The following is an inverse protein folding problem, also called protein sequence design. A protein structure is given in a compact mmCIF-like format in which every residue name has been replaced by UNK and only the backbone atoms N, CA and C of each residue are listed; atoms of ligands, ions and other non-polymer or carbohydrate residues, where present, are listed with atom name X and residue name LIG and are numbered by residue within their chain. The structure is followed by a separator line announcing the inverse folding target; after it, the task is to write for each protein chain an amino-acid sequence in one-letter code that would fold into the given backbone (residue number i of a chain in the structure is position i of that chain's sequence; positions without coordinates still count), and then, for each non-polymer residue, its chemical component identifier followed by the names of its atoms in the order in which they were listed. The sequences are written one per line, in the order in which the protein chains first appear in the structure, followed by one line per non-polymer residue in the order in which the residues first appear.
data_IF_018508525417
#
_entry.id   IF_018508525417
#
_cell.length_a   1.000
_cell.length_b   1.000
_cell.length_c   1.000
_cell.angle_alpha   90.00
_cell.angle_beta   90.00
_cell.angle_gamma   90.00
#
_symmetry.space_group_name_H-M   'P 1'
#
loop_
_entity.id
_entity.type
_entity.pdbx_description
1 polymer ?
#
# COMPACT_ATOMS: atom_id res chain seq x y z
N UNK A 1 -4.39 2.83 8.48
CA UNK A 1 -3.70 3.29 7.76
C UNK A 1 -2.15 3.24 7.35
N UNK A 2 -1.82 1.92 8.28
CA UNK A 2 -0.17 1.31 7.83
C UNK A 2 -0.31 1.20 6.72
N UNK A 3 -0.72 0.21 6.05
CA UNK A 3 -0.95 -0.46 4.44
C UNK A 3 -0.33 1.22 3.27
N UNK A 4 -1.48 2.13 3.63
CA UNK A 4 -1.34 2.79 3.15
C UNK A 4 0.12 4.04 2.86
N UNK A 5 0.25 4.22 4.47
CA UNK A 5 1.82 4.72 4.59
C UNK A 5 3.07 4.05 4.00
N UNK A 6 3.48 3.05 4.25
CA UNK A 6 4.14 2.25 3.50
C UNK A 6 4.33 2.08 1.89
N UNK A 7 2.67 2.54 1.17
CA UNK A 7 3.36 2.69 0.03
C UNK A 7 3.67 4.16 -0.31
N UNK A 8 2.93 4.92 0.47
CA UNK A 8 3.78 6.70 0.30
C UNK A 8 5.21 6.84 0.52
N UNK A 9 5.60 6.00 1.78
CA UNK A 9 6.75 5.35 1.85
C UNK A 9 7.74 5.24 0.89
N UNK A 10 7.59 4.04 0.14
CA UNK A 10 8.31 3.47 -0.98
C UNK A 10 7.76 4.60 -2.14
N UNK A 11 6.67 5.33 -2.43
CA UNK A 11 6.72 6.48 -3.34
C UNK A 11 7.63 7.41 -3.20
N UNK A 12 7.85 8.17 -2.22
CA UNK A 12 8.78 8.88 -1.50
C UNK A 12 10.17 8.36 -1.94
N UNK A 13 10.66 7.45 -1.14
CA UNK A 13 12.22 6.65 -2.01
C UNK A 13 12.64 6.55 -3.14
N UNK A 14 11.23 6.59 -3.72
CA UNK A 14 11.29 6.65 -5.43
C UNK A 14 11.86 8.33 -6.03
N UNK A 15 10.70 8.76 -5.44
CA UNK A 15 10.94 10.10 -5.13
C UNK A 15 12.38 11.12 -4.96
N UNK A 16 12.64 10.31 -4.21
CA UNK A 16 14.07 10.84 -3.63
C UNK A 16 15.26 10.73 -4.15
N UNK A 17 15.31 8.97 -4.80
CA UNK A 17 16.12 8.64 -6.24
C UNK A 17 16.16 9.60 -6.95
N UNK A 18 15.01 9.76 -7.71
CA UNK A 18 15.00 10.73 -8.66
C UNK A 18 15.75 12.32 -8.54
N UNK A 19 15.73 12.99 -7.00
CA UNK A 19 16.39 14.48 -6.92
C UNK A 19 17.73 14.15 -7.08
N UNK A 20 17.87 12.98 -6.21
CA UNK A 20 19.41 13.05 -6.13
C UNK A 20 19.85 12.43 -7.36
N UNK A 21 19.40 12.09 -8.30
CA UNK A 21 20.17 11.95 -9.75
C UNK A 21 19.81 13.08 -10.56
N UNK A 22 18.97 14.05 -10.18
CA UNK A 22 19.01 15.47 -11.00
C UNK A 22 19.73 16.47 -10.24
N UNK A 23 19.89 16.24 -9.23
CA UNK A 23 21.40 17.25 -8.07
C UNK A 23 22.32 16.57 -8.75
N UNK A 24 22.91 15.62 -9.47
CA UNK A 24 24.24 15.39 -9.86
C UNK A 24 23.94 15.94 -11.52
N UNK A 25 23.08 16.01 -12.28
CA UNK A 25 23.15 15.85 -13.68
C UNK A 25 22.75 17.31 -14.20
N UNK A 26 22.24 18.49 -13.37
CA UNK A 26 22.19 19.60 -13.48
C UNK A 26 22.80 20.98 -12.91
N UNK A 27 23.04 22.15 -13.72
CA UNK A 27 24.02 23.07 -13.65
C UNK A 27 23.23 24.19 -12.10
N UNK A 28 24.62 23.88 -11.28
CA UNK A 28 23.97 24.09 -9.78
C UNK A 28 23.53 25.45 -9.86
N UNK A 29 24.23 26.30 -10.52
CA UNK A 29 23.40 27.60 -10.62
C UNK A 29 22.02 27.67 -10.95
N UNK A 30 20.96 26.97 -11.94
CA UNK A 30 19.86 26.41 -12.77
C UNK A 30 18.77 25.64 -11.61
N UNK A 31 19.57 25.70 -10.39
CA UNK A 31 18.76 24.47 -9.26
C UNK A 31 17.67 24.81 -8.46
N UNK A 32 16.34 24.74 -8.23
CA UNK A 32 15.85 25.48 -7.54
C UNK A 32 15.47 23.97 -7.26
N UNK A 33 14.43 24.21 -6.01
CA UNK A 33 13.29 23.04 -5.28
C UNK A 33 12.23 22.71 -5.87
N UNK A 34 11.98 22.96 -6.86
CA UNK A 34 10.90 23.36 -7.62
C UNK A 34 11.15 22.52 -9.04
N UNK A 35 12.57 22.30 -9.27
CA UNK A 35 12.64 22.10 -10.40
C UNK A 35 13.38 20.40 -10.33
N UNK A 36 13.77 20.29 -9.06
CA UNK A 36 14.26 18.95 -8.32
C UNK A 36 13.13 17.81 -8.05
N UNK A 37 11.71 18.43 -7.67
CA UNK A 37 11.08 17.78 -7.30
C UNK A 37 9.58 17.47 -8.24
N UNK A 38 9.79 15.73 -8.24
CA UNK A 38 8.66 15.28 -9.18
C UNK A 38 8.15 14.37 -8.04
N UNK A 39 6.43 14.27 -8.99
CA UNK A 39 5.74 14.32 -7.75
C UNK A 39 4.86 12.69 -8.50
N UNK A 40 5.52 12.66 -9.15
CA UNK A 40 5.04 11.12 -10.29
C UNK A 40 4.44 9.75 -9.80
N UNK A 41 6.07 9.58 -9.32
CA UNK A 41 6.42 8.25 -8.44
C UNK A 41 5.34 8.11 -6.98
N UNK A 42 5.05 9.33 -6.35
CA UNK A 42 4.36 9.13 -5.50
C UNK A 42 2.77 9.33 -5.60
N UNK A 43 2.66 9.86 -6.56
CA UNK A 43 0.96 9.56 -7.17
C UNK A 43 0.85 8.36 -7.73
N UNK A 44 1.78 8.10 -8.56
CA UNK A 44 1.56 6.49 -9.07
C UNK A 44 1.64 5.58 -8.33
N UNK A 45 2.67 5.33 -6.75
CA UNK A 45 2.17 4.75 -5.58
C UNK A 45 0.78 4.36 -5.16
N UNK A 46 -0.01 5.46 -4.94
CA UNK A 46 -1.02 5.53 -4.45
C UNK A 46 -1.88 5.29 -5.30
N UNK A 47 -2.12 5.80 -6.65
CA UNK A 47 -2.93 4.92 -7.71
C UNK A 47 -2.62 3.54 -7.88
N UNK A 48 -1.78 3.12 -8.01
CA UNK A 48 -1.64 1.26 -7.61
C UNK A 48 -1.96 0.36 -6.76
N UNK A 49 -1.70 1.25 -5.71
CA UNK A 49 -2.30 0.63 -4.29
C UNK A 49 -4.09 0.51 -4.25
N UNK A 50 -4.36 2.02 -5.04
CA UNK A 50 -6.14 1.65 -4.41
C UNK A 50 -6.41 1.10 -5.91
N UNK A 51 -5.80 1.33 -7.09
CA UNK A 51 -6.69 0.48 -8.43
C UNK A 51 -6.41 -0.49 -8.43
N UNK A 52 -5.30 -1.77 -8.20
CA UNK A 52 -4.74 -2.84 -8.65
C UNK A 52 -4.23 -3.42 -7.20
N UNK A 53 -4.52 -3.22 -5.89
CA UNK A 53 -3.48 -4.43 -4.81
C UNK A 53 -4.79 -4.84 -4.49
N UNK A 54 -4.56 -6.12 -4.00
CA UNK A 54 -5.52 -7.07 -4.16
C UNK A 54 -6.54 -7.29 -2.91
N UNK A 55 -5.94 -6.11 -1.63
CA UNK A 55 -6.78 -5.39 -0.52
C UNK A 55 -7.67 -4.12 -0.88
N UNK A 56 -7.53 -3.69 -1.94
CA UNK A 56 -8.58 -2.51 -2.48
C UNK A 56 -9.68 -3.27 -3.32
N UNK A 57 -10.49 -3.75 -2.90
CA UNK A 57 -11.74 -4.83 -2.70
C UNK A 57 -13.10 -4.15 -3.49
N UNK A 58 -14.20 -4.14 -4.45
CA UNK A 58 -14.87 -3.70 -4.67
C UNK A 58 -15.75 -4.04 -3.81
N UNK A 59 -16.47 -2.94 -3.26
CA UNK A 59 -17.15 -2.97 -1.79
C UNK A 59 -18.61 -3.60 -2.10
N UNK A 60 -18.75 -4.69 -1.07
CA UNK A 60 -20.24 -5.47 -0.81
C UNK A 60 -21.32 -4.13 -0.17
N UNK A 61 -22.49 -3.98 -1.08
CA UNK A 61 -23.03 -3.15 -0.78
C UNK A 61 -24.63 -3.21 -0.40
N UNK A 62 -25.02 -4.94 -0.86
CA UNK A 62 -26.54 -5.12 -1.27
C UNK A 62 -27.10 -4.68 0.29
N UNK A 63 -26.71 -4.35 1.08
CA UNK A 63 -27.09 -3.77 2.63
C UNK A 63 -26.05 -3.73 3.30
N UNK A 64 -26.56 -2.77 4.66
CA UNK A 64 -25.84 -2.19 5.51
C UNK A 64 -24.78 -3.41 6.47
N UNK A 65 -25.30 -3.90 6.64
CA UNK A 65 -24.81 -5.56 7.23
C UNK A 65 -23.75 -5.97 6.64
N UNK A 66 -23.72 -6.18 5.02
CA UNK A 66 -23.03 -6.61 4.25
C UNK A 66 -21.72 -5.43 3.99
N UNK A 67 -22.10 -4.41 3.73
CA UNK A 67 -21.14 -3.25 4.21
C UNK A 67 -20.05 -3.02 5.10
N UNK A 68 -20.88 -3.88 6.68
CA UNK A 68 -19.96 -3.33 7.82
C UNK A 68 -19.44 -4.61 7.98
N UNK A 69 -19.91 -5.41 7.49
CA UNK A 69 -18.93 -6.78 7.73
C UNK A 69 -17.83 -6.92 6.72
N UNK A 70 -17.79 -6.49 5.54
CA UNK A 70 -16.70 -6.06 4.79
C UNK A 70 -15.74 -5.07 5.07
N UNK A 71 -15.96 -4.65 5.66
CA UNK A 71 -15.26 -2.76 5.91
C UNK A 71 -14.24 -3.68 7.47
N UNK A 72 -15.05 -4.41 8.19
CA UNK A 72 -14.09 -5.45 9.23
C UNK A 72 -13.47 -6.43 9.19
N UNK A 73 -13.40 -7.09 7.93
CA UNK A 73 -13.24 -8.48 7.53
C UNK A 73 -11.60 -8.57 7.53
N UNK A 74 -11.25 -9.38 8.19
CA UNK A 74 -9.14 -9.53 8.04
C UNK A 74 -8.95 -10.32 7.12
N UNK A 75 -7.62 -9.98 6.41
CA UNK A 75 -6.97 -11.25 5.89
C UNK A 75 -5.72 -11.29 5.67
N UNK A 76 -5.24 -12.44 6.12
CA UNK A 76 -3.94 -13.00 6.07
C UNK A 76 -3.32 -12.92 4.62
N UNK A 77 -3.95 -12.74 3.53
CA UNK A 77 -3.66 -13.13 2.72
C UNK A 77 -3.19 -11.52 1.86
N UNK A 78 -2.34 -10.99 1.08
CA UNK A 78 -2.03 -10.15 0.12
C UNK A 78 -0.13 -9.73 0.09
N UNK A 79 -0.07 -8.80 -0.60
CA UNK A 79 1.55 -8.47 -0.47
C UNK A 79 1.88 -8.45 1.36
N UNK A 80 3.39 -9.49 1.45
CA UNK A 80 3.57 -9.09 2.70
C UNK A 80 3.54 -10.67 3.49
N UNK A 81 2.18 -10.98 3.19
CA UNK A 81 1.51 -11.89 3.52
C UNK A 81 1.32 -13.52 3.05
N UNK A 82 0.46 -14.41 3.76
CA UNK A 82 0.09 -15.71 2.85
C UNK A 82 -0.17 -15.72 1.13
N UNK A 83 0.08 -16.77 0.61
CA UNK A 83 -0.52 -17.06 -0.38
C UNK A 83 -1.56 -18.30 -0.19
N UNK A 84 -2.20 -18.06 -0.80
CA UNK A 84 -3.62 -19.32 -0.25
C UNK A 84 -3.28 -20.98 -0.54
N UNK A 85 -2.09 -20.99 -1.41
CA UNK A 85 -1.22 -22.19 -1.92
C UNK A 85 -0.37 -22.63 -0.65
N UNK A 86 0.21 -21.55 -0.02
CA UNK A 86 1.18 -21.67 0.96
C UNK A 86 0.81 -21.56 2.10
N UNK A 87 -0.76 -21.71 2.74
CA UNK A 87 -1.11 -20.96 4.02
C UNK A 87 -1.67 -22.58 4.34
N UNK A 88 -0.83 -23.41 5.08
CA UNK A 88 -1.04 -24.32 6.25
C UNK A 88 -2.08 -24.21 6.77
N UNK A 89 -2.28 -25.67 7.35
CA UNK A 89 -3.40 -26.04 8.49
C UNK A 89 -3.42 -25.65 9.80
N UNK A 90 -2.21 -24.91 10.38
CA UNK A 90 -1.77 -24.01 11.51
C UNK A 90 -2.49 -22.58 11.62
N UNK A 91 -2.09 -21.87 10.21
CA UNK A 91 -2.90 -20.28 10.32
C UNK A 91 -4.40 -19.95 9.79
N UNK A 92 -5.28 -21.89 9.23
CA UNK A 92 -6.53 -21.80 8.90
C UNK A 92 -6.92 -22.21 10.62
N UNK A 93 -6.48 -22.53 11.34
CA UNK A 93 -7.22 -23.30 12.42
C UNK A 93 -7.85 -22.18 13.63
N UNK A 94 -8.40 -22.36 14.57
CA UNK A 94 -9.08 -21.36 15.28
C UNK A 94 -7.98 -21.72 16.46
N UNK A 95 -7.09 -20.30 16.89
CA UNK A 95 -6.24 -20.25 18.10
C UNK A 95 -7.32 -19.41 19.28
N UNK A 96 -6.93 -20.35 20.48
CA UNK A 96 -7.74 -19.72 21.75
C UNK A 96 -8.08 -18.44 21.89
N UNK A 97 -6.37 -17.83 21.30
CA UNK A 97 -6.40 -16.42 21.25
C UNK A 97 -7.35 -15.60 21.00
N UNK A 98 -8.16 -16.19 19.74
CA UNK A 98 -9.18 -15.80 18.90
C UNK A 98 -10.48 -15.04 19.57
N UNK A 99 -10.66 -16.02 21.35
CA UNK A 99 -11.55 -15.48 21.79
C UNK A 99 -11.55 -14.22 22.48
N UNK A 100 -12.49 -13.44 21.95
CA UNK A 100 -13.15 -12.33 22.37
C UNK A 100 -12.40 -10.93 21.50
N UNK A 101 -11.63 -11.30 20.16
CA UNK A 101 -11.10 -10.44 19.15
C UNK A 101 -12.46 -9.99 17.83
#
# INVERSE_FOLDING_TARGET
GELIQNQVRTGLARMERVVRERMTTQDVEAITPQTLINIRPVVASIKEFFGTSQLSQFMDQNNPLSGLTHKRRLSALGPGGLSRERAGFEVRDVHPSHYGR
#
